data_IF_401989411084
#
_entry.id   IF_401989411084
#
_cell.length_a   1.000
_cell.length_b   1.000
_cell.length_c   1.000
_cell.angle_alpha   90.00
_cell.angle_beta   90.00
_cell.angle_gamma   90.00
#
_symmetry.space_group_name_H-M   'P 1'
#
loop_
_entity.id
_entity.type
_entity.pdbx_description
1 polymer ?
#
# COMPACT_ATOMS: atom_id res chain seq x y z
N UNK A 1 -26.09 5.85 -6.25
CA UNK A 1 -26.48 5.47 -4.97
C UNK A 1 -25.57 5.13 -4.65
N UNK A 2 -25.20 6.58 -2.89
CA UNK A 2 -23.95 6.00 -2.21
C UNK A 2 -24.83 4.81 -1.00
N UNK A 3 -23.39 4.16 -0.97
CA UNK A 3 -24.01 2.67 -0.05
C UNK A 3 -24.35 3.09 1.08
N UNK A 4 -25.46 2.48 1.64
CA UNK A 4 -25.90 2.95 3.24
C UNK A 4 -24.63 2.12 4.06
N UNK A 5 -24.85 2.75 5.34
CA UNK A 5 -23.82 2.02 6.68
C UNK A 5 -23.99 0.48 6.80
N UNK A 6 -25.22 -0.05 6.14
CA UNK A 6 -25.51 -1.49 6.84
C UNK A 6 -24.73 -2.25 5.62
N UNK A 7 -25.19 -1.66 4.12
CA UNK A 7 -24.41 -1.98 3.00
C UNK A 7 -23.03 -2.01 2.68
N UNK A 8 -22.53 -1.38 3.42
CA UNK A 8 -20.71 -0.55 3.50
C UNK A 8 -20.31 -2.25 4.47
N UNK A 9 -20.81 -1.89 5.73
CA UNK A 9 -20.72 -3.04 6.86
C UNK A 9 -20.50 -4.48 6.44
N UNK A 10 -21.47 -5.02 5.35
CA UNK A 10 -22.24 -6.06 5.35
C UNK A 10 -20.97 -6.88 4.28
N UNK A 11 -20.43 -5.79 3.28
CA UNK A 11 -19.78 -6.09 2.35
C UNK A 11 -18.26 -6.29 2.69
N UNK A 12 -17.70 -5.07 3.74
CA UNK A 12 -16.14 -5.22 4.84
C UNK A 12 -16.24 -7.23 5.46
N UNK A 13 -17.12 -7.03 6.18
CA UNK A 13 -17.61 -8.09 6.60
C UNK A 13 -17.45 -9.81 5.70
N UNK A 14 -17.96 -9.40 4.66
CA UNK A 14 -18.07 -10.46 3.49
C UNK A 14 -16.58 -10.81 3.36
N UNK A 15 -15.99 -9.49 2.98
CA UNK A 15 -14.13 -9.89 2.51
C UNK A 15 -13.40 -10.11 3.29
N UNK A 16 -13.64 -9.62 5.00
CA UNK A 16 -12.79 -10.70 5.87
C UNK A 16 -12.52 -12.06 6.10
N UNK A 17 -14.31 -12.40 6.21
CA UNK A 17 -14.63 -13.69 6.10
C UNK A 17 -14.07 -14.65 4.88
N UNK A 18 -14.04 -14.22 4.20
CA UNK A 18 -13.49 -14.97 2.76
C UNK A 18 -12.40 -14.92 2.78
N UNK A 19 -11.56 -14.50 3.22
CA UNK A 19 -9.58 -14.47 2.82
C UNK A 19 -9.03 -15.30 4.31
N UNK A 20 -8.38 -15.91 4.16
CA UNK A 20 -7.52 -16.94 4.69
C UNK A 20 -6.19 -16.03 4.43
N UNK A 21 -5.69 -14.97 3.90
CA UNK A 21 -4.34 -14.47 3.71
C UNK A 21 -4.54 -13.80 5.18
N UNK A 22 -3.83 -13.96 6.10
CA UNK A 22 -2.69 -13.65 7.10
C UNK A 22 -2.52 -12.05 6.76
N UNK A 23 -1.86 -11.80 6.05
CA UNK A 23 -1.50 -10.72 5.66
C UNK A 23 -2.28 -9.55 5.54
N UNK A 24 -2.97 -10.20 4.57
CA UNK A 24 -4.42 -9.08 4.02
C UNK A 24 -4.87 -8.62 5.65
N UNK A 25 -5.30 -9.89 6.51
CA UNK A 25 -5.90 -9.60 7.81
C UNK A 25 -5.26 -8.45 8.67
N UNK A 26 -3.87 -8.84 8.96
CA UNK A 26 -3.54 -7.60 9.43
C UNK A 26 -2.99 -6.35 9.11
N UNK A 27 -2.92 -6.32 7.83
CA UNK A 27 -2.91 -4.96 7.28
C UNK A 27 -4.49 -4.44 7.25
N UNK A 28 -5.41 -5.12 7.06
CA UNK A 28 -6.92 -4.30 7.42
C UNK A 28 -7.03 -3.87 9.26
N UNK A 29 -6.92 -4.55 10.02
CA UNK A 29 -6.88 -4.57 10.95
C UNK A 29 -5.80 -3.34 11.60
N UNK A 30 -4.67 -3.39 11.43
CA UNK A 30 -3.56 -2.13 11.54
C UNK A 30 -4.35 -0.91 10.88
N UNK A 31 -5.01 -0.84 9.90
CA UNK A 31 -5.45 0.52 8.80
C UNK A 31 -6.92 0.84 10.07
N UNK A 32 -7.58 0.08 10.37
CA UNK A 32 -8.72 0.29 10.95
C UNK A 32 -8.17 0.86 12.46
N UNK A 33 -7.04 0.28 13.02
CA UNK A 33 -6.71 0.77 14.37
C UNK A 33 -6.15 2.04 14.11
N UNK A 34 -5.74 2.20 13.38
CA UNK A 34 -4.75 3.59 13.08
C UNK A 34 -5.96 4.79 12.41
N UNK A 35 -7.20 4.68 11.69
CA UNK A 35 -8.24 5.45 11.74
C UNK A 35 -9.05 5.95 13.19
N UNK A 36 -9.02 4.94 13.55
CA UNK A 36 -9.84 4.91 15.16
C UNK A 36 -9.32 5.68 16.46
N UNK A 37 -7.80 5.44 16.00
CA UNK A 37 -6.85 5.95 17.12
C UNK A 37 -6.62 7.21 16.62
N UNK A 38 -6.37 8.49 17.75
CA UNK A 38 -6.49 9.69 17.25
C UNK A 38 -5.12 10.20 17.32
N UNK A 39 -4.21 8.80 17.59
CA UNK A 39 -2.72 9.37 18.01
C UNK A 39 -2.06 8.24 17.58
N UNK A 40 -2.33 7.42 16.75
CA UNK A 40 -1.61 6.11 16.26
C UNK A 40 -0.58 6.53 14.81
N UNK A 41 0.68 6.78 15.32
CA UNK A 41 1.29 6.95 13.94
C UNK A 41 1.67 5.69 13.51
N UNK A 42 0.96 5.93 12.34
CA UNK A 42 1.10 5.01 10.81
C UNK A 42 2.21 4.49 10.41
N UNK A 43 3.46 4.79 10.94
CA UNK A 43 4.49 4.28 10.64
C UNK A 43 4.90 3.17 11.84
N UNK A 44 4.32 2.94 13.14
CA UNK A 44 4.05 1.79 13.79
C UNK A 44 3.18 0.56 13.34
N UNK A 45 2.58 1.14 12.37
CA UNK A 45 1.81 0.17 11.75
C UNK A 45 2.15 -0.92 10.04
N UNK A 46 2.78 -0.62 9.91
CA UNK A 46 3.83 -1.01 8.70
C UNK A 46 5.05 -1.95 9.17
N UNK A 47 5.54 -2.79 8.28
CA UNK A 47 6.74 -4.04 8.53
C UNK A 47 7.51 -3.45 8.41
N UNK A 48 8.36 -4.12 9.19
CA UNK A 48 10.22 -3.25 9.35
C UNK A 48 10.57 -3.53 7.79
N UNK A 49 10.22 -4.46 7.34
CA UNK A 49 10.59 -4.76 6.08
C UNK A 49 9.99 -3.22 4.83
N UNK A 50 8.90 -2.76 5.09
CA UNK A 50 7.85 -1.57 4.53
C UNK A 50 8.54 -0.68 4.96
N UNK A 51 9.22 -0.60 5.63
CA UNK A 51 10.13 0.56 7.03
C UNK A 51 10.97 0.89 5.94
N UNK A 52 12.14 -0.37 5.93
CA UNK A 52 13.38 -0.33 5.37
C UNK A 52 13.51 0.23 4.09
N UNK A 53 12.22 -0.60 3.02
CA UNK A 53 12.23 0.47 1.85
C UNK A 53 11.88 1.35 1.54
N UNK A 54 10.98 2.07 2.25
CA UNK A 54 10.32 3.70 2.59
C UNK A 54 11.59 4.45 2.67
N UNK A 55 12.41 4.06 3.51
CA UNK A 55 14.03 4.67 4.13
C UNK A 55 15.05 4.28 3.34
N UNK A 56 15.11 3.26 2.47
CA UNK A 56 15.96 3.22 1.04
C UNK A 56 15.46 4.34 0.03
N UNK A 57 14.27 4.60 -0.47
CA UNK A 57 13.56 5.14 -1.87
C UNK A 57 14.24 6.66 -1.08
N UNK A 58 13.56 7.18 0.09
CA UNK A 58 14.60 8.55 0.83
C UNK A 58 15.92 8.63 0.46
N UNK A 59 16.57 8.21 1.12
CA UNK A 59 18.16 7.80 0.58
C UNK A 59 18.65 7.78 -0.72
N UNK A 60 17.53 7.21 -1.70
CA UNK A 60 17.91 6.99 -3.07
C UNK A 60 17.13 8.84 -3.75
N UNK A 61 16.28 9.24 -3.15
CA UNK A 61 16.14 10.20 -3.54
C UNK A 61 17.20 11.60 -3.33
N UNK A 62 17.23 11.93 -1.99
CA UNK A 62 18.65 12.32 -1.51
C UNK A 62 19.49 12.40 -2.50
N UNK A 63 20.28 11.34 -2.59
CA UNK A 63 21.50 10.82 -3.85
C UNK A 63 21.08 11.42 -5.20
N UNK A 64 19.82 11.28 -5.46
CA UNK A 64 19.46 11.53 -6.75
C UNK A 64 19.58 10.98 -7.73
N UNK A 65 19.38 9.37 -7.29
CA UNK A 65 19.00 8.11 -7.89
C UNK A 65 18.03 7.95 -8.75
N UNK A 66 16.89 8.45 -8.56
CA UNK A 66 16.16 9.28 -9.94
C UNK A 66 15.91 8.94 -10.64
N UNK A 67 15.02 7.73 -11.36
CA UNK A 67 15.40 7.39 -13.04
C UNK A 67 13.82 8.45 -13.43
N UNK A 68 14.12 9.39 -14.38
CA UNK A 68 13.13 10.08 -15.27
C UNK A 68 11.61 9.07 -15.72
N UNK A 69 10.48 9.72 -15.74
CA UNK A 69 9.52 8.74 -15.91
C UNK A 69 9.49 8.23 -17.97
N UNK A 70 10.09 9.11 -18.42
CA UNK A 70 10.27 8.85 -20.05
C UNK A 70 11.38 7.64 -20.10
N UNK A 71 12.49 7.68 -19.44
CA UNK A 71 13.27 6.63 -19.52
C UNK A 71 12.94 5.35 -18.83
N UNK A 72 12.34 5.58 -18.01
CA UNK A 72 11.42 3.92 -17.57
C UNK A 72 10.74 3.43 -18.37
N UNK A 73 9.90 4.39 -18.87
CA UNK A 73 9.01 4.06 -20.26
C UNK A 73 9.43 3.52 -21.28
N UNK A 74 10.94 3.94 -21.94
CA UNK A 74 11.62 3.74 -23.17
C UNK A 74 12.35 2.20 -22.65
N UNK A 75 12.55 1.91 -21.40
CA UNK A 75 13.29 0.67 -21.31
C UNK A 75 12.23 -0.33 -21.10
N UNK A 76 11.17 -0.15 -20.48
CA UNK A 76 9.80 -1.28 -20.95
C UNK A 76 9.50 -1.23 -22.15
N UNK A 77 9.60 -0.45 -22.84
CA UNK A 77 8.63 -0.52 -24.54
C UNK A 77 9.83 -1.56 -25.11
N UNK A 78 10.99 -0.69 -24.88
CA UNK A 78 12.09 -1.97 -25.41
C UNK A 78 12.29 -3.38 -24.84
N UNK A 79 12.03 -3.60 -23.75
CA UNK A 79 11.89 -4.78 -23.11
C UNK A 79 10.21 -5.42 -23.53
N UNK A 80 9.93 -5.12 -23.68
CA UNK A 80 8.25 -5.63 -24.38
C UNK A 80 8.00 -6.05 -26.07
N UNK A 81 9.21 -5.39 -26.71
CA UNK A 81 8.98 -5.22 -27.86
C UNK A 81 8.78 -4.70 -28.94
N UNK A 82 8.19 -3.51 -28.23
CA UNK A 82 7.02 -2.21 -28.82
C UNK A 82 8.09 -1.46 -29.21
N UNK A 83 7.98 -1.14 -30.18
CA UNK A 83 8.71 -0.09 -31.27
C UNK A 83 7.40 1.03 -31.52
#
# INVERSE_FOLDING_TARGET
>A
MNPNTTEIKNYLHKLIVETDDESILSKVQAYFTTLKSKNVDWWETISDQEKKAITTGLQQLENGEGIPHEEVKRKVDKLLGRK
#
